data_IF_139519778235
#
_entry.id   IF_139519778235
#
_cell.length_a   1.000
_cell.length_b   1.000
_cell.length_c   1.000
_cell.angle_alpha   90.00
_cell.angle_beta   90.00
_cell.angle_gamma   90.00
#
_symmetry.space_group_name_H-M   'P 1'
#
loop_
_entity.id
_entity.type
_entity.pdbx_description
1 polymer ?
#
# COMPACT_ATOMS: atom_id res chain seq x y z
N UNK A 1 -10.24 14.69 -25.18
CA UNK A 1 -9.71 13.81 -24.54
C UNK A 1 -9.17 14.55 -23.10
N UNK A 2 -9.57 14.46 -22.04
CA UNK A 2 -9.55 15.07 -20.67
C UNK A 2 -8.19 14.32 -20.66
N UNK A 3 -7.38 15.16 -20.19
CA UNK A 3 -5.46 14.81 -19.79
C UNK A 3 -5.54 14.10 -18.64
N UNK A 4 -4.61 13.11 -18.57
CA UNK A 4 -4.28 11.99 -17.61
C UNK A 4 -4.37 12.55 -16.22
N UNK A 5 -3.97 13.45 -15.93
CA UNK A 5 -3.74 14.57 -14.86
C UNK A 5 -5.26 15.04 -14.18
N UNK A 6 -5.82 15.82 -15.40
CA UNK A 6 -6.62 15.99 -14.76
C UNK A 6 -8.03 14.98 -14.34
N UNK A 7 -7.94 13.72 -14.99
CA UNK A 7 -8.83 12.17 -14.63
C UNK A 7 -8.45 12.25 -13.45
N UNK A 8 -7.11 12.19 -13.16
CA UNK A 8 -6.57 11.93 -11.53
C UNK A 8 -7.53 13.09 -10.92
N UNK A 9 -6.88 14.08 -11.04
CA UNK A 9 -7.56 15.40 -9.87
C UNK A 9 -9.24 15.00 -9.48
N UNK A 10 -10.01 14.35 -10.53
CA UNK A 10 -11.18 13.84 -10.45
C UNK A 10 -11.84 13.11 -9.72
N UNK A 11 -10.65 12.35 -10.11
CA UNK A 11 -10.77 10.79 -9.04
C UNK A 11 -10.50 10.96 -7.64
N UNK A 12 -9.36 11.67 -7.35
CA UNK A 12 -9.25 12.09 -5.98
C UNK A 12 -9.76 13.34 -5.21
N UNK A 13 -10.37 13.60 -5.99
CA UNK A 13 -11.88 14.65 -5.02
C UNK A 13 -13.14 13.55 -4.85
N UNK A 14 -13.17 12.88 -5.66
CA UNK A 14 -14.28 12.02 -5.90
C UNK A 14 -14.55 11.39 -4.24
N UNK A 15 -16.26 11.18 -3.80
CA UNK A 15 -16.38 10.29 -3.42
C UNK A 15 -15.76 8.97 -3.05
N UNK A 16 -15.80 8.51 -2.10
CA UNK A 16 -14.89 6.99 -1.81
C UNK A 16 -16.01 6.17 -2.78
N UNK A 17 -17.75 6.05 -2.10
CA UNK A 17 -18.30 5.04 -2.89
C UNK A 17 -18.56 4.88 -4.10
N UNK A 18 -17.80 6.09 -5.16
CA UNK A 18 -17.91 6.33 -6.49
C UNK A 18 -16.84 5.80 -7.29
N UNK A 19 -15.54 5.26 -6.57
CA UNK A 19 -14.43 4.66 -6.59
C UNK A 19 -14.62 3.51 -6.76
N UNK A 20 -15.04 2.79 -5.79
CA UNK A 20 -15.07 2.03 -5.68
C UNK A 20 -15.75 0.96 -6.69
N UNK A 21 -15.08 -0.45 -7.09
CA UNK A 21 -15.48 -1.09 -8.56
C UNK A 21 -15.77 -2.47 -7.97
N UNK A 22 -17.32 -2.94 -7.71
CA UNK A 22 -17.70 -3.86 -6.81
C UNK A 22 -17.58 -5.05 -7.43
N UNK A 23 -16.99 -5.57 -8.61
CA UNK A 23 -16.10 -6.45 -9.11
C UNK A 23 -14.66 -6.98 -8.25
N UNK A 24 -14.13 -5.74 -8.36
CA UNK A 24 -12.64 -6.34 -7.70
C UNK A 24 -13.16 -5.75 -5.78
N UNK A 25 -14.48 -5.72 -5.50
CA UNK A 25 -14.36 -5.53 -3.73
C UNK A 25 -14.19 -6.76 -3.25
N UNK A 26 -13.60 -7.35 -2.26
CA UNK A 26 -13.40 -8.00 -1.16
C UNK A 26 -13.90 -7.35 -0.17
N UNK A 27 -15.53 -8.16 0.09
CA UNK A 27 -15.68 -7.42 1.59
C UNK A 27 -15.28 -8.30 3.03
N UNK A 28 -15.50 -7.71 4.28
CA UNK A 28 -14.70 -8.73 4.86
C UNK A 28 -16.42 -9.44 6.10
N UNK A 29 -16.27 -10.14 6.17
CA UNK A 29 -17.23 -10.70 7.27
C UNK A 29 -17.54 -10.18 7.90
N UNK A 30 -19.00 -10.60 9.39
CA UNK A 30 -19.17 -10.11 10.02
C UNK A 30 -18.07 -10.54 11.56
N UNK A 31 -16.71 -11.00 11.55
CA UNK A 31 -15.77 -11.85 12.40
C UNK A 31 -15.06 -10.39 12.39
N UNK A 32 -15.02 -9.42 11.46
CA UNK A 32 -14.38 -7.76 11.87
C UNK A 32 -15.30 -6.83 12.94
N UNK A 33 -16.86 -7.29 13.17
CA UNK A 33 -17.09 -6.78 14.42
C UNK A 33 -16.72 -7.19 15.76
N UNK A 34 -16.11 -8.19 15.72
CA UNK A 34 -15.36 -8.99 16.84
C UNK A 34 -13.71 -8.17 17.35
N UNK A 35 -13.35 -7.76 16.29
CA UNK A 35 -12.02 -7.48 16.34
C UNK A 35 -11.92 -5.77 16.87
N UNK A 36 -10.67 -6.49 17.43
CA UNK A 36 -10.97 -4.74 18.46
C UNK A 36 -9.90 -3.58 17.52
N UNK A 37 -10.82 -3.24 17.18
CA UNK A 37 -10.43 -1.91 16.34
C UNK A 37 -11.12 -0.86 16.42
N UNK A 38 -10.46 0.11 16.52
CA UNK A 38 -11.25 1.59 16.48
C UNK A 38 -12.69 0.86 15.64
N UNK A 39 -13.77 2.11 15.78
CA UNK A 39 -15.15 1.84 14.89
C UNK A 39 -14.93 2.56 13.30
N UNK A 40 -14.14 3.24 13.32
CA UNK A 40 -14.27 3.71 12.24
C UNK A 40 -13.31 2.82 10.77
N UNK A 41 -12.22 1.93 11.72
CA UNK A 41 -11.78 1.20 10.89
C UNK A 41 -12.82 -0.20 10.28
N UNK A 42 -13.30 -0.38 11.54
CA UNK A 42 -14.09 -1.93 11.81
C UNK A 42 -14.94 -0.95 10.39
N UNK A 43 -15.86 0.04 10.37
CA UNK A 43 -16.84 0.43 9.41
C UNK A 43 -16.31 0.88 8.05
N UNK A 44 -15.63 1.66 8.45
CA UNK A 44 -14.84 1.58 6.78
C UNK A 44 -14.24 -0.27 6.46
N UNK A 45 -14.30 -0.93 6.64
CA UNK A 45 -13.84 -2.88 6.03
C UNK A 45 -15.13 -3.11 5.71
N UNK A 46 -15.65 -3.20 6.74
CA UNK A 46 -17.51 -3.68 6.57
C UNK A 46 -18.16 -2.81 5.51
N UNK A 47 -18.13 -1.56 4.92
CA UNK A 47 -18.83 -0.81 3.93
C UNK A 47 -18.19 -0.87 2.87
N UNK A 48 -16.85 -0.63 2.95
CA UNK A 48 -15.99 -0.50 1.47
C UNK A 48 -15.00 -1.50 1.34
N UNK A 49 -14.84 -2.92 2.36
CA UNK A 49 -14.11 -3.83 1.74
C UNK A 49 -12.21 -3.17 1.40
N UNK A 50 -11.79 -4.07 0.46
CA UNK A 50 -10.47 -3.89 -0.07
C UNK A 50 -10.50 -4.20 -1.71
N UNK A 51 -10.12 -3.61 -2.58
CA UNK A 51 -9.82 -3.91 -3.83
C UNK A 51 -8.85 -5.15 -3.99
N UNK A 52 -9.56 -6.08 -4.95
CA UNK A 52 -8.25 -7.25 -4.81
C UNK A 52 -8.02 -7.07 -6.45
N UNK A 53 -6.48 -6.80 -5.76
CA UNK A 53 -5.64 -6.09 -7.31
C UNK A 53 -4.47 -6.80 -7.44
N UNK A 54 -3.31 -6.24 -8.35
CA UNK A 54 -2.29 -6.90 -8.90
C UNK A 54 -0.88 -6.73 -7.66
N UNK A 55 -1.13 -5.33 -6.77
CA UNK A 55 -0.42 -5.41 -5.62
C UNK A 55 -0.73 -5.56 -4.06
N UNK A 56 -2.09 -5.30 -4.22
CA UNK A 56 -2.85 -5.87 -2.85
C UNK A 56 -3.71 -6.98 -3.10
N UNK A 57 -3.94 -8.23 -2.57
CA UNK A 57 -4.28 -9.68 -2.31
C UNK A 57 -4.94 -9.51 -0.92
N UNK A 58 -6.08 -8.82 -0.64
CA UNK A 58 -6.87 -9.02 0.76
C UNK A 58 -7.26 -10.52 0.92
N UNK A 59 -6.72 -11.25 1.48
CA UNK A 59 -7.14 -12.24 2.89
C UNK A 59 -7.52 -11.63 4.20
N UNK A 60 -9.19 -12.74 4.20
CA UNK A 60 -9.95 -12.60 5.14
C UNK A 60 -9.49 -13.76 6.02
N UNK A 61 -8.99 -12.84 7.27
CA UNK A 61 -8.77 -13.71 8.34
C UNK A 61 -10.13 -14.23 8.91
N UNK A 62 -10.09 -15.54 9.28
CA UNK A 62 -12.01 -16.11 9.63
C UNK A 62 -11.85 -16.02 10.97
N UNK A 63 -10.55 -15.81 12.01
CA UNK A 63 -10.59 -16.13 13.22
C UNK A 63 -10.79 -14.41 14.12
N UNK A 64 -11.65 -14.31 14.65
CA UNK A 64 -11.99 -13.18 15.55
C UNK A 64 -10.72 -12.09 16.57
N UNK A 65 -9.89 -13.37 16.75
CA UNK A 65 -8.32 -13.20 17.60
C UNK A 65 -6.97 -12.73 16.38
N UNK A 66 -6.23 -11.77 16.66
CA UNK A 66 -5.07 -11.12 15.61
C UNK A 66 -4.63 -12.93 16.08
N UNK A 67 -3.92 -12.65 14.61
CA UNK A 67 -3.16 -13.77 14.25
C UNK A 67 -1.27 -13.88 13.64
N UNK A 68 -1.45 -12.38 13.40
CA UNK A 68 -0.06 -11.66 12.88
C UNK A 68 0.94 -11.33 14.25
N UNK A 69 2.11 -12.06 13.66
CA UNK A 69 3.28 -11.01 14.94
C UNK A 69 4.08 -10.61 14.04
N UNK A 70 4.48 -8.93 14.88
CA UNK A 70 5.45 -8.63 13.88
C UNK A 70 6.75 -9.57 14.22
N UNK A 71 7.58 -9.50 13.44
CA UNK A 71 9.18 -9.91 13.07
C UNK A 71 10.24 -8.44 13.94
N UNK A 72 10.42 -8.26 15.01
CA UNK A 72 11.59 -7.23 15.48
C UNK A 72 12.60 -7.35 15.21
N UNK A 73 13.51 -7.35 14.39
CA UNK A 73 14.43 -7.87 14.44
C UNK A 73 15.85 -7.09 14.78
N UNK A 74 15.59 -5.60 14.68
CA UNK A 74 16.35 -4.23 15.10
C UNK A 74 16.10 -3.04 15.53
N UNK A 75 16.29 -2.35 15.45
CA UNK A 75 15.99 -1.08 16.07
C UNK A 75 15.11 -0.71 14.86
N UNK A 76 15.23 -0.45 13.78
CA UNK A 76 14.73 -0.08 12.72
C UNK A 76 12.99 -0.64 12.98
N UNK A 77 13.01 -1.80 13.30
CA UNK A 77 11.71 -2.43 13.33
C UNK A 77 10.88 -1.67 14.90
N UNK A 78 11.52 -1.74 15.82
CA UNK A 78 11.29 -1.55 17.18
C UNK A 78 10.76 0.20 17.54
N UNK A 79 10.76 0.76 16.09
CA UNK A 79 10.42 2.18 16.16
C UNK A 79 9.18 2.39 15.85
N UNK A 80 8.48 1.39 14.88
CA UNK A 80 7.27 1.24 14.06
C UNK A 80 6.48 0.17 15.53
N UNK A 81 7.06 -0.79 15.76
CA UNK A 81 6.61 -1.65 16.67
C UNK A 81 6.42 -2.18 17.78
N UNK A 82 5.61 -2.41 18.69
CA UNK A 82 6.24 -3.47 19.34
C UNK A 82 6.68 -4.68 19.14
N UNK A 83 7.22 -5.80 20.24
CA UNK A 83 6.95 -7.12 19.76
C UNK A 83 5.92 -7.95 20.37
N UNK A 84 5.49 -7.79 21.15
CA UNK A 84 4.30 -8.03 21.88
C UNK A 84 2.90 -7.44 20.83
N UNK A 85 3.04 -6.68 20.20
CA UNK A 85 1.78 -6.17 18.90
C UNK A 85 0.95 -7.82 18.31
N UNK A 86 0.00 -7.87 18.28
CA UNK A 86 -1.00 -8.62 17.54
C UNK A 86 -1.52 -7.93 16.38
N UNK A 87 -1.65 -8.52 15.61
CA UNK A 87 -2.45 -7.55 14.11
C UNK A 87 -3.25 -8.90 13.32
N UNK A 88 -4.44 -8.07 13.38
CA UNK A 88 -5.44 -8.65 12.20
C UNK A 88 -4.93 -8.74 10.61
N UNK A 89 -4.36 -9.77 10.30
CA UNK A 89 -4.69 -9.70 8.84
C UNK A 89 -5.41 -9.01 7.72
N UNK A 90 -4.96 -8.25 6.83
CA UNK A 90 -5.73 -7.49 6.25
C UNK A 90 -5.81 -8.39 4.41
N UNK A 91 -4.52 -8.98 4.34
CA UNK A 91 -4.06 -9.72 2.90
C UNK A 91 -2.57 -9.28 2.40
N UNK A 92 -2.23 -9.27 1.51
CA UNK A 92 -0.61 -9.52 1.16
C UNK A 92 -0.31 -8.67 0.18
N UNK A 93 0.62 -7.59 0.18
CA UNK A 93 1.00 -6.95 -0.57
C UNK A 93 2.56 -7.42 -1.67
N UNK A 94 2.23 -6.98 -2.66
CA UNK A 94 3.12 -7.88 -4.02
C UNK A 94 3.43 -9.24 -4.57
N UNK A 95 4.11 -9.09 -5.19
CA UNK A 95 4.38 -10.06 -6.00
C UNK A 95 4.97 -11.16 -5.89
N UNK A 96 5.75 -11.33 -4.71
CA UNK A 96 7.37 -11.92 -4.11
C UNK A 96 6.51 -13.35 -4.34
N UNK A 97 6.72 -14.51 -4.75
CA UNK A 97 6.87 -15.94 -5.30
C UNK A 97 7.60 -16.21 -3.90
N UNK A 98 8.10 -15.79 -3.41
CA UNK A 98 8.95 -16.13 -1.54
C UNK A 98 8.38 -16.13 -0.65
N UNK A 99 7.43 -17.09 0.18
CA UNK A 99 6.93 -16.74 1.06
C UNK A 99 7.53 -16.19 2.00
N UNK A 100 8.58 -15.61 2.41
CA UNK A 100 9.91 -15.30 3.78
C UNK A 100 9.52 -14.18 3.40
N UNK A 101 9.86 -13.51 1.83
CA UNK A 101 9.84 -12.25 1.56
C UNK A 101 8.52 -11.48 1.37
N UNK A 102 8.01 -12.61 1.16
CA UNK A 102 6.11 -11.58 1.00
C UNK A 102 5.60 -10.88 2.05
N UNK A 103 5.16 -10.03 1.55
CA UNK A 103 4.72 -8.37 2.94
C UNK A 103 3.34 -9.09 2.79
N UNK A 104 2.77 -9.75 4.36
CA UNK A 104 1.53 -9.90 5.01
C UNK A 104 1.11 -8.27 5.98
N UNK A 105 0.09 -7.70 5.07
CA UNK A 105 -0.54 -6.38 5.38
C UNK A 105 -1.56 -6.85 6.34
N UNK A 106 -1.21 -5.79 8.09
CA UNK A 106 -2.09 -6.38 9.03
C UNK A 106 -2.72 -5.24 9.85
N UNK A 107 -3.42 -5.28 10.72
CA UNK A 107 -3.99 -3.49 11.71
C UNK A 107 -3.73 -4.30 12.62
N UNK A 108 -2.80 -3.52 13.43
CA UNK A 108 -2.38 -3.56 14.91
C UNK A 108 -4.01 -3.48 15.88
N UNK A 109 -4.02 -4.63 16.54
CA UNK A 109 -5.16 -4.67 17.67
C UNK A 109 -5.29 -3.43 18.58
N UNK A 110 -5.70 -2.63 18.95
CA UNK A 110 -6.23 -1.68 19.25
C UNK A 110 -6.43 -0.02 18.65
N UNK A 111 -5.37 -0.19 18.06
CA UNK A 111 -5.04 1.28 17.30
C UNK A 111 -5.61 1.09 15.74
N UNK A 112 -5.78 0.30 15.15
CA UNK A 112 -5.53 0.15 13.95
C UNK A 112 -4.83 0.79 12.96
N UNK A 113 -3.96 0.99 13.51
CA UNK A 113 -2.40 1.14 12.32
C UNK A 113 -2.11 -0.15 11.87
N UNK A 114 -2.01 0.37 10.66
CA UNK A 114 -1.52 -0.69 9.12
C UNK A 114 0.19 -1.03 8.98
N UNK A 115 0.26 -2.01 8.88
CA UNK A 115 1.64 -2.87 8.83
C UNK A 115 1.78 -3.70 7.97
N UNK A 116 3.08 -3.83 7.17
CA UNK A 116 3.90 -4.53 6.30
C UNK A 116 4.43 -5.71 7.02
N UNK A 117 4.31 -6.52 7.18
CA UNK A 117 5.18 -7.91 8.02
C UNK A 117 5.58 -8.98 7.21
N UNK A 118 6.95 -9.17 7.25
CA UNK A 118 7.89 -9.96 6.63
C UNK A 118 8.18 -10.93 7.49
N UNK A 119 8.45 -12.01 7.28
CA UNK A 119 8.66 -13.33 8.28
C UNK A 119 10.41 -13.07 8.53
N UNK A 120 11.57 -12.18 7.92
CA UNK A 120 12.45 -11.71 8.46
C UNK A 120 13.05 -10.32 7.78
N UNK A 121 13.87 -9.60 7.78
CA UNK A 121 14.54 -8.58 6.75
C UNK A 121 15.16 -9.06 5.81
N UNK A 122 14.96 -8.31 4.74
CA UNK A 122 15.44 -8.52 3.04
C UNK A 122 16.91 -7.99 3.77
N UNK A 123 18.00 -8.48 3.47
CA UNK A 123 18.98 -8.54 3.66
C UNK A 123 20.26 -8.42 1.96
N UNK A 124 21.43 -8.21 1.86
CA UNK A 124 22.29 -8.44 1.15
C UNK A 124 22.44 -9.90 -0.02
N UNK A 125 22.29 -10.84 0.92
CA UNK A 125 21.77 -12.04 0.61
C UNK A 125 20.82 -12.90 -0.12
N UNK A 126 19.63 -12.49 -0.24
CA UNK A 126 18.73 -11.86 -0.48
C UNK A 126 18.25 -11.35 -2.10
N UNK A 127 19.33 -10.46 -2.39
CA UNK A 127 19.22 -10.42 -3.73
C UNK A 127 20.50 -10.99 -4.59
N UNK A 128 19.97 -11.47 -6.14
CA UNK A 128 20.68 -12.53 -6.66
C UNK A 128 22.26 -11.97 -6.92
N UNK A 129 23.21 -13.01 -6.87
CA UNK A 129 24.70 -12.79 -7.09
C UNK A 129 25.37 -11.99 -7.94
N UNK A 130 24.96 -11.87 -8.64
CA UNK A 130 25.53 -10.69 -9.58
C UNK A 130 25.11 -9.01 -9.24
N UNK A 131 23.82 -8.56 -8.11
CA UNK A 131 23.50 -7.39 -7.59
C UNK A 131 24.06 -7.15 -6.47
N UNK A 132 24.92 -8.30 -5.32
CA UNK A 132 25.37 -8.19 -4.69
C UNK A 132 26.11 -6.83 -4.29
N UNK A 133 26.97 -6.83 -5.40
CA UNK A 133 28.14 -5.89 -4.83
C UNK A 133 28.09 -4.55 -5.06
N UNK A 134 26.13 -4.16 -5.71
CA UNK A 134 25.54 -3.10 -6.25
C UNK A 134 25.08 -2.66 -4.28
N UNK A 135 24.65 -3.81 -3.91
CA UNK A 135 23.62 -3.39 -2.39
C UNK A 135 24.47 -4.18 -1.06
N UNK A 136 25.88 -3.56 -0.98
CA UNK A 136 26.51 -4.29 -0.09
C UNK A 136 25.65 -4.73 1.42
N UNK A 137 25.19 -3.41 2.10
CA UNK A 137 24.68 -3.00 3.54
C UNK A 137 23.05 -3.06 2.96
N UNK A 138 22.87 -3.65 2.02
CA UNK A 138 20.95 -3.67 1.96
C UNK A 138 20.42 -4.12 3.10
N UNK A 139 19.65 -3.48 3.89
CA UNK A 139 18.81 -3.66 4.98
C UNK A 139 17.45 -3.25 4.71
N UNK A 140 16.66 -4.24 4.61
CA UNK A 140 14.77 -3.61 4.43
C UNK A 140 14.48 -4.25 5.63
N UNK A 141 13.62 -3.82 6.70
CA UNK A 141 12.90 -3.90 7.66
C UNK A 141 12.24 -4.69 7.73
N UNK A 142 11.68 -6.33 8.18
CA UNK A 142 11.13 -6.86 8.63
C UNK A 142 9.53 -6.51 8.63
N UNK A 143 9.20 -5.39 9.27
CA UNK A 143 8.43 -4.02 9.38
C UNK A 143 8.01 -3.33 8.72
N UNK A 144 6.86 -2.84 7.87
CA UNK A 144 6.68 -1.68 7.56
C UNK A 144 6.04 -1.21 7.65
N UNK A 145 5.54 0.23 7.48
CA UNK A 145 4.23 1.12 7.69
C UNK A 145 3.74 1.34 6.28
N UNK A 146 2.42 1.19 6.09
CA UNK A 146 1.50 1.92 5.60
C UNK A 146 0.29 2.81 5.82
N UNK A 147 -0.22 3.01 6.99
CA UNK A 147 -1.31 3.67 7.69
C UNK A 147 -1.47 3.83 8.58
N UNK A 148 -2.10 5.56 9.22
CA UNK A 148 -2.48 5.62 10.52
C UNK A 148 -3.27 5.34 11.15
N UNK A 149 -4.35 4.10 10.29
CA UNK A 149 -5.69 3.74 10.53
C UNK A 149 -6.20 2.90 9.89
N UNK A 150 -6.70 1.75 9.17
CA UNK A 150 -7.49 1.05 8.86
C UNK A 150 -8.69 1.54 7.65
N UNK A 151 -9.28 2.75 7.80
CA UNK A 151 -10.14 3.54 7.18
C UNK A 151 -9.22 4.24 6.51
N UNK A 152 -7.88 4.82 6.28
CA UNK A 152 -7.44 5.77 5.86
C UNK A 152 -6.37 4.94 5.09
N UNK A 153 -6.48 3.74 5.37
CA UNK A 153 -5.76 2.70 4.33
C UNK A 153 -6.48 1.88 3.63
N UNK A 154 -7.80 1.90 4.02
CA UNK A 154 -9.17 1.27 3.01
C UNK A 154 -8.78 2.40 1.71
N UNK A 155 -9.31 3.58 2.22
CA UNK A 155 -9.42 4.61 1.11
C UNK A 155 -8.41 4.64 0.34
N UNK A 156 -6.96 4.76 0.77
CA UNK A 156 -5.71 5.18 -0.12
C UNK A 156 -5.87 3.54 -0.91
N UNK A 157 -5.80 2.46 -0.44
CA UNK A 157 -6.05 1.15 -1.13
C UNK A 157 -6.99 1.49 -2.84
N UNK A 158 -8.28 1.71 -2.27
CA UNK A 158 -9.02 2.25 -3.81
C UNK A 158 -9.03 3.02 -4.15
N UNK A 159 -8.35 4.04 -4.17
CA UNK A 159 -7.64 5.34 -5.03
C UNK A 159 -6.40 4.85 -5.51
N UNK A 160 -5.84 3.90 -4.93
CA UNK A 160 -4.76 3.94 -5.36
C UNK A 160 -4.85 2.61 -6.61
N UNK A 161 -5.85 1.55 -6.06
CA UNK A 161 -6.56 1.06 -7.70
C UNK A 161 -6.78 1.49 -8.86
N UNK A 162 -7.77 2.40 -8.40
CA UNK A 162 -8.32 3.51 -9.67
C UNK A 162 -7.17 4.03 -9.91
N UNK A 163 -6.17 4.83 -9.51
CA UNK A 163 -5.44 5.52 -10.29
C UNK A 163 -4.36 4.59 -11.35
N UNK A 164 -4.18 3.38 -10.79
CA UNK A 164 -3.12 2.12 -12.07
C UNK A 164 -4.29 2.00 -13.10
N UNK A 165 -5.43 1.76 -12.89
CA UNK A 165 -6.42 1.57 -14.34
C UNK A 165 -6.45 2.57 -14.84
N UNK A 166 -6.29 3.95 -14.50
CA UNK A 166 -6.37 5.13 -14.94
C UNK A 166 -4.64 5.12 -15.80
N UNK A 167 -3.74 5.00 -14.97
CA UNK A 167 -2.39 4.91 -15.61
C UNK A 167 -1.96 3.81 -16.64
N UNK A 168 -2.33 2.65 -16.35
CA UNK A 168 -2.84 1.88 -17.33
C UNK A 168 -3.30 1.99 -18.79
N UNK A 169 -4.60 2.99 -19.12
CA UNK A 169 -5.49 3.11 -19.87
C UNK A 169 -4.85 4.39 -20.46
N UNK A 170 -3.48 4.96 -20.08
CA UNK A 170 -2.90 5.95 -20.83
C UNK A 170 -1.48 5.90 -20.78
N UNK A 171 -0.59 4.64 -21.46
CA UNK A 171 0.20 4.07 -21.74
C UNK A 171 1.34 5.07 -22.59
N UNK A 172 2.68 4.74 -22.27
CA UNK A 172 3.41 5.46 -22.58
C UNK A 172 3.59 6.07 -24.57
N UNK A 173 4.16 6.88 -25.07
CA UNK A 173 4.30 6.89 -26.42
C UNK A 173 5.13 5.68 -26.91
N UNK A 174 4.86 5.41 -28.07
CA UNK A 174 5.22 4.06 -28.67
C UNK A 174 6.89 4.68 -29.28
N UNK A 175 7.39 3.93 -28.98
CA UNK A 175 9.12 4.08 -29.29
C UNK A 175 9.67 4.91 -30.76
N UNK A 176 8.82 4.73 -31.42
CA UNK A 176 8.66 6.09 -33.00
C UNK A 176 8.41 7.03 -32.46
N UNK A 177 7.90 7.39 -31.56
CA UNK A 177 7.33 8.80 -31.43
C UNK A 177 8.55 9.85 -31.09
N UNK A 178 8.36 11.11 -31.66
CA UNK A 178 9.58 12.05 -30.99
C UNK A 178 9.81 12.05 -29.12
N UNK A 179 10.77 12.91 -29.10
CA UNK A 179 11.46 12.61 -27.78
C UNK A 179 10.45 13.57 -26.86
N UNK A 180 9.72 14.55 -27.58
CA UNK A 180 9.39 15.76 -26.56
C UNK A 180 7.95 14.76 -26.33
N UNK A 181 7.16 13.81 -27.19
CA UNK A 181 6.47 13.31 -26.54
C UNK A 181 6.29 12.28 -25.23
N UNK A 182 7.87 11.99 -25.49
CA UNK A 182 8.28 10.86 -24.42
C UNK A 182 7.73 12.22 -23.04
N UNK A 183 8.85 13.29 -23.17
CA UNK A 183 9.62 13.89 -22.37
C UNK A 183 7.76 14.40 -21.33
N UNK A 184 6.53 14.73 -22.57
CA UNK A 184 5.83 15.26 -21.56
C UNK A 184 4.95 14.33 -21.39
N UNK A 185 4.67 13.25 -22.21
CA UNK A 185 4.22 12.02 -20.92
C UNK A 185 4.74 11.61 -19.95
N UNK A 186 6.08 11.44 -19.11
CA UNK A 186 6.77 11.67 -18.65
C UNK A 186 6.53 12.50 -17.21
N UNK A 187 6.84 13.85 -17.79
CA UNK A 187 5.99 14.95 -16.93
C UNK A 187 4.75 14.92 -16.12
N UNK A 188 3.78 14.59 -17.29
CA UNK A 188 2.25 13.92 -17.12
C UNK A 188 1.90 13.60 -15.81
N UNK A 189 2.98 12.08 -16.01
CA UNK A 189 3.30 10.74 -15.20
C UNK A 189 3.00 11.50 -13.21
N UNK A 190 4.77 12.17 -13.46
CA UNK A 190 5.17 12.79 -12.46
C UNK A 190 4.26 13.43 -11.90
N UNK A 191 3.92 14.55 -12.62
CA UNK A 191 3.05 15.53 -12.01
C UNK A 191 1.61 15.03 -11.40
N UNK A 192 1.11 13.61 -12.17
CA UNK A 192 -0.21 13.04 -11.52
C UNK A 192 -0.02 12.29 -10.38
N UNK A 193 1.47 11.67 -10.25
CA UNK A 193 1.69 10.77 -9.14
C UNK A 193 2.31 11.81 -7.82
N UNK A 194 2.47 12.76 -7.93
CA UNK A 194 2.69 14.08 -7.01
C UNK A 194 1.59 14.35 -6.45
N UNK A 195 0.51 14.65 -7.21
CA UNK A 195 -0.82 14.78 -6.72
C UNK A 195 -1.45 14.18 -6.27
N UNK A 196 -1.14 12.92 -6.73
CA UNK A 196 -2.21 11.58 -5.79
C UNK A 196 -1.02 11.41 -4.33
N UNK A 197 0.15 11.31 -4.52
CA UNK A 197 0.95 11.00 -2.97
C UNK A 197 0.09 12.82 -2.09
N UNK A 198 0.11 13.99 -2.57
CA UNK A 198 -0.49 14.91 -2.06
C UNK A 198 -1.90 15.06 -1.63
N UNK A 199 -2.99 14.23 -2.34
CA UNK A 199 -4.12 13.91 -1.92
C UNK A 199 -3.78 12.72 -0.58
N UNK A 200 -2.99 12.26 -0.55
CA UNK A 200 -3.00 10.51 0.51
C UNK A 200 -2.42 11.38 1.78
N UNK A 201 -1.22 12.06 1.84
CA UNK A 201 -0.76 12.59 2.57
C UNK A 201 -2.25 13.62 3.62
N UNK A 202 -2.62 14.07 2.96
CA UNK A 202 -4.50 14.81 3.27
C UNK A 202 -5.27 14.16 4.29
N UNK A 203 -5.03 12.79 3.88
CA UNK A 203 -6.21 12.23 4.22
C UNK A 203 -5.28 11.22 5.41
N UNK A 204 -4.17 11.18 5.33
CA UNK A 204 -3.31 10.47 6.39
C UNK A 204 -1.62 11.09 6.19
N UNK A 205 -2.07 12.14 7.42
CA UNK A 205 -0.36 13.02 7.33
C UNK A 205 0.55 12.26 8.19
N UNK A 206 0.60 10.91 8.18
CA UNK A 206 1.77 10.11 8.50
C UNK A 206 2.39 9.62 7.40
N UNK A 207 1.69 9.96 6.18
CA UNK A 207 2.37 9.48 5.48
C UNK A 207 3.65 10.62 5.03
N UNK A 208 3.72 11.70 4.85
CA UNK A 208 4.90 12.58 4.97
C UNK A 208 5.80 12.56 6.39
N UNK A 209 5.86 11.44 6.80
CA UNK A 209 6.65 11.48 8.23
C UNK A 209 7.66 10.49 7.34
N UNK A 210 8.97 11.08 6.85
CA UNK A 210 10.03 10.62 6.62
C UNK A 210 10.84 9.09 7.91
N UNK A 211 10.58 9.40 9.02
CA UNK A 211 11.09 8.49 9.53
C UNK A 211 10.00 6.92 9.74
N UNK A 212 9.02 7.30 9.11
CA UNK A 212 8.04 5.86 8.92
C UNK A 212 8.25 5.07 7.62
N UNK A 213 8.44 5.64 6.70
CA UNK A 213 9.14 5.28 5.27
C UNK A 213 8.02 4.21 4.78
N UNK A 214 6.78 4.78 4.64
CA UNK A 214 5.49 3.96 4.08
C UNK A 214 5.58 3.43 2.86
N UNK A 215 5.46 2.49 2.85
CA UNK A 215 5.51 1.33 1.40
C UNK A 215 4.39 1.93 0.48
N UNK A 216 2.98 2.83 0.70
CA UNK A 216 2.46 3.40 -0.36
C UNK A 216 3.61 4.43 -0.99
N UNK A 217 4.36 5.26 -0.26
CA UNK A 217 5.07 6.58 -1.08
C UNK A 217 6.61 5.75 -1.82
N UNK A 218 7.01 4.44 -1.01
CA UNK A 218 7.44 3.45 -2.32
C UNK A 218 7.12 3.59 -3.51
N UNK A 219 5.72 2.79 -3.57
CA UNK A 219 5.26 2.17 -4.53
C UNK A 219 5.13 2.97 -5.54
N UNK A 220 4.36 4.60 -4.76
CA UNK A 220 3.87 5.45 -5.49
C UNK A 220 5.02 6.06 -6.69
N UNK A 221 6.44 5.96 -6.23
CA UNK A 221 7.51 6.54 -6.36
C UNK A 221 8.36 5.47 -7.58
N UNK A 222 8.35 4.14 -6.72
CA UNK A 222 8.76 3.04 -7.76
C UNK A 222 7.76 2.85 -9.18
N UNK A 223 6.93 2.79 -8.87
CA UNK A 223 5.95 2.93 -10.50
C UNK A 223 5.98 3.79 -11.70
N UNK A 224 6.81 4.89 -11.02
CA UNK A 224 6.91 5.65 -12.25
C UNK A 224 8.19 5.21 -13.15
#
# INVERSE_FOLDING_TARGET
MRRLYDEMLALLGAPLSSVIVPQAQVQFDAVVEHWHLPEPDRSALRQWGLPDGPLLRPTLQPASRPTLKPTVAGEPERRLISADAQLYLLGVYGADFNPDLTIRVGAIAGTGRVMGIRARPLTTDDVHEQLRPHHPDLYRPAVCYFNASVAAFVEVAWRWYAAVELLRANPAPDYTEPFEAHEQHHAEVERSCATFLARMTSLDPTLDDRDLDSVWVEAILDDL
#
